data_IF_126390123202
#
_entry.id   IF_126390123202
#
_cell.length_a   1.000
_cell.length_b   1.000
_cell.length_c   1.000
_cell.angle_alpha   90.00
_cell.angle_beta   90.00
_cell.angle_gamma   90.00
#
_symmetry.space_group_name_H-M   'P 1'
#
loop_
_entity.id
_entity.type
_entity.pdbx_description
1 polymer ?
#
# COMPACT_ATOMS: atom_id res chain seq x y z
N UNK A 1 -12.20 15.40 -56.05
CA UNK A 1 -11.74 14.60 -55.42
C UNK A 1 -11.62 14.82 -53.77
N UNK A 2 -10.75 15.82 -53.58
CA UNK A 2 -10.80 16.17 -51.99
C UNK A 2 -11.69 16.54 -51.30
N UNK A 3 -12.53 17.46 -51.99
CA UNK A 3 -14.32 17.74 -51.22
C UNK A 3 -14.97 16.50 -50.70
N UNK A 4 -14.70 15.08 -51.35
CA UNK A 4 -15.32 13.98 -51.01
C UNK A 4 -14.70 13.55 -50.15
N UNK A 5 -13.04 13.24 -49.97
CA UNK A 5 -12.37 12.84 -49.02
C UNK A 5 -12.56 13.34 -47.43
N UNK A 6 -12.86 14.21 -47.92
CA UNK A 6 -13.17 15.77 -46.31
C UNK A 6 -14.15 14.98 -45.67
N UNK A 7 -15.36 14.80 -46.63
CA UNK A 7 -16.57 14.25 -46.19
C UNK A 7 -16.57 12.89 -45.90
N UNK A 8 -15.70 11.99 -46.35
CA UNK A 8 -15.77 10.81 -45.69
C UNK A 8 -14.97 10.11 -44.52
N UNK A 9 -13.98 10.96 -44.15
CA UNK A 9 -13.45 11.24 -42.78
C UNK A 9 -14.69 11.99 -41.64
N UNK A 10 -14.80 13.02 -42.06
CA UNK A 10 -15.94 13.58 -40.81
C UNK A 10 -17.17 12.61 -40.13
N UNK A 11 -17.50 11.34 -41.56
CA UNK A 11 -18.27 10.60 -41.48
C UNK A 11 -17.76 9.22 -40.53
N UNK A 12 -16.81 9.07 -40.27
CA UNK A 12 -15.77 7.83 -39.93
C UNK A 12 -15.66 8.44 -38.48
N UNK A 13 -15.04 9.86 -38.16
CA UNK A 13 -14.72 10.88 -36.32
C UNK A 13 -16.35 10.51 -36.33
N UNK A 14 -17.08 11.04 -36.71
CA UNK A 14 -19.11 10.61 -36.15
C UNK A 14 -19.29 9.32 -35.55
N UNK A 15 -18.88 8.65 -36.54
CA UNK A 15 -19.33 7.17 -36.11
C UNK A 15 -18.62 6.61 -35.08
N UNK A 16 -17.45 6.69 -35.24
CA UNK A 16 -16.30 6.42 -34.20
C UNK A 16 -16.58 6.91 -32.74
N UNK A 17 -17.05 8.15 -32.79
CA UNK A 17 -17.37 9.24 -30.92
C UNK A 17 -18.74 8.53 -30.93
N UNK A 18 -20.25 7.87 -32.14
CA UNK A 18 -20.81 7.34 -31.28
C UNK A 18 -20.46 5.88 -30.97
N UNK A 19 -19.57 5.16 -31.45
CA UNK A 19 -19.47 3.84 -31.02
C UNK A 19 -18.71 3.89 -29.54
N UNK A 20 -17.79 4.61 -29.51
CA UNK A 20 -17.27 4.85 -28.29
C UNK A 20 -18.37 5.24 -27.19
N UNK A 21 -19.63 5.92 -27.43
CA UNK A 21 -20.28 6.19 -26.32
C UNK A 21 -21.26 4.85 -25.96
N UNK A 22 -21.37 4.23 -27.09
CA UNK A 22 -22.30 2.88 -27.17
C UNK A 22 -20.89 1.88 -25.84
N UNK A 23 -19.94 1.93 -26.19
CA UNK A 23 -18.76 1.02 -25.01
C UNK A 23 -19.25 1.30 -24.16
N UNK A 24 -19.23 2.91 -23.52
CA UNK A 24 -19.58 3.09 -22.03
C UNK A 24 -20.58 2.83 -21.55
N UNK A 25 -22.09 2.71 -22.60
CA UNK A 25 -23.01 2.25 -22.05
C UNK A 25 -23.44 0.86 -22.21
N UNK A 26 -23.13 0.02 -22.66
CA UNK A 26 -22.71 -1.51 -22.00
C UNK A 26 -22.17 -1.85 -20.55
N UNK A 27 -20.97 -1.12 -20.43
CA UNK A 27 -20.68 -1.33 -19.00
C UNK A 27 -21.91 -1.14 -17.99
N UNK A 28 -22.70 0.35 -18.20
CA UNK A 28 -23.80 0.38 -17.79
C UNK A 28 -25.32 -0.74 -17.27
N UNK A 29 -24.96 -1.20 -18.59
CA UNK A 29 -25.98 -2.03 -18.69
C UNK A 29 -25.55 -3.68 -17.74
N UNK A 30 -24.57 -4.42 -18.46
CA UNK A 30 -24.05 -4.99 -17.78
C UNK A 30 -24.18 -5.22 -16.30
N UNK A 31 -24.27 -4.45 -15.49
CA UNK A 31 -24.70 -4.46 -13.69
C UNK A 31 -25.67 -4.46 -13.78
N UNK A 32 -26.98 -3.96 -14.47
CA UNK A 32 -28.35 -4.34 -14.05
C UNK A 32 -29.24 -5.19 -13.86
N UNK A 33 -28.33 -6.55 -14.51
CA UNK A 33 -28.51 -7.79 -14.32
C UNK A 33 -28.14 -9.09 -12.96
N UNK A 34 -28.65 -8.56 -11.77
CA UNK A 34 -27.89 -9.49 -11.28
C UNK A 34 -29.88 -9.87 -10.46
N UNK A 35 -30.28 -10.79 -10.97
CA UNK A 35 -31.26 -11.75 -10.28
C UNK A 35 -32.63 -11.24 -9.68
N UNK A 36 -33.09 -9.67 -9.87
CA UNK A 36 -34.33 -9.73 -8.91
C UNK A 36 -35.14 -8.81 -10.25
N UNK A 37 -35.49 -9.64 -10.68
CA UNK A 37 -36.64 -8.44 -11.90
C UNK A 37 -37.70 -7.76 -10.78
N UNK A 38 -37.57 -6.84 -10.49
CA UNK A 38 -38.22 -5.89 -10.40
C UNK A 38 -37.90 -4.41 -10.62
N UNK A 39 -37.92 -3.54 -11.54
CA UNK A 39 -37.59 -1.79 -11.56
C UNK A 39 -38.13 -1.34 -10.35
N UNK A 40 -37.56 -1.40 -9.17
CA UNK A 40 -38.04 -0.53 -8.19
C UNK A 40 -37.08 0.86 -8.75
N UNK A 41 -38.49 1.82 -9.27
CA UNK A 41 -38.31 3.28 -9.53
C UNK A 41 -37.98 3.72 -7.95
N UNK A 42 -36.45 4.09 -7.62
CA UNK A 42 -36.28 4.64 -6.41
C UNK A 42 -36.85 6.38 -6.39
N UNK A 43 -37.68 6.94 -5.53
CA UNK A 43 -37.81 7.74 -4.92
C UNK A 43 -36.40 8.63 -4.73
N UNK A 44 -36.59 9.91 -5.05
CA UNK A 44 -35.35 11.20 -5.44
C UNK A 44 -34.65 11.42 -4.06
N UNK A 45 -35.21 10.41 -2.66
CA UNK A 45 -34.85 11.33 -1.01
C UNK A 45 -34.27 9.98 -0.67
N UNK A 46 -33.83 8.82 -1.42
CA UNK A 46 -33.03 8.00 -1.20
C UNK A 46 -31.49 7.87 -1.69
N UNK A 47 -30.87 9.17 -2.44
CA UNK A 47 -30.06 9.61 -3.34
C UNK A 47 -28.61 9.13 -2.35
N UNK A 48 -28.77 9.36 -1.30
CA UNK A 48 -27.74 9.70 0.14
C UNK A 48 -26.81 8.50 0.15
N UNK A 49 -27.37 7.00 -0.05
CA UNK A 49 -26.40 6.19 -0.22
C UNK A 49 -25.44 5.51 -1.10
N UNK A 50 -25.76 5.87 -2.59
CA UNK A 50 -24.87 5.39 -3.65
C UNK A 50 -23.14 6.27 -3.07
N UNK A 51 -23.37 7.23 -2.73
CA UNK A 51 -21.93 8.21 -2.77
C UNK A 51 -21.42 7.61 -1.70
N UNK A 52 -21.52 7.27 -0.83
CA UNK A 52 -21.27 6.71 0.77
C UNK A 52 -20.85 5.37 0.19
N UNK A 53 -21.11 4.47 -0.19
CA UNK A 53 -20.85 3.19 -0.65
C UNK A 53 -19.63 2.90 -1.97
N UNK A 54 -19.97 4.31 -2.76
CA UNK A 54 -19.12 3.99 -3.71
C UNK A 54 -17.24 4.72 -3.17
N UNK A 55 -17.65 5.51 -2.00
CA UNK A 55 -16.43 6.20 -1.33
C UNK A 55 -15.89 4.82 -0.01
N UNK A 56 -16.97 4.20 0.46
CA UNK A 56 -16.02 3.25 1.02
C UNK A 56 -16.04 1.68 0.05
N UNK A 57 -16.39 1.41 -1.15
CA UNK A 57 -15.32 0.49 -2.30
C UNK A 57 -14.59 0.75 -2.53
N UNK A 58 -13.96 2.25 -2.44
CA UNK A 58 -12.35 3.17 -3.10
C UNK A 58 -11.73 2.51 -2.09
N UNK A 59 -12.31 2.67 -0.59
CA UNK A 59 -11.31 3.20 0.25
C UNK A 59 -10.83 1.64 0.37
N UNK A 60 -11.84 0.72 0.62
CA UNK A 60 -11.75 -0.86 0.73
C UNK A 60 -10.43 -0.98 -0.81
N UNK A 61 -10.96 -1.01 -2.12
CA UNK A 61 -9.54 -0.97 -3.07
C UNK A 61 -8.30 -0.31 -2.78
N UNK A 62 -8.30 0.94 -2.18
CA UNK A 62 -6.79 1.48 -1.36
C UNK A 62 -6.55 0.48 -0.37
N UNK A 63 -7.13 0.18 0.48
CA UNK A 63 -6.58 -0.69 1.60
C UNK A 63 -6.16 -2.30 1.19
N UNK A 64 -6.78 -2.82 -0.07
CA UNK A 64 -6.28 -4.18 -0.50
C UNK A 64 -5.64 -3.65 -1.28
N UNK A 65 -5.04 -2.65 -2.30
CA UNK A 65 -3.66 -2.16 -2.86
C UNK A 65 -2.71 -2.13 -1.69
N UNK A 66 -2.90 -1.41 -0.46
CA UNK A 66 -1.90 -1.21 0.10
C UNK A 66 -1.47 -2.59 1.16
N UNK A 67 -2.39 -3.23 1.82
CA UNK A 67 -1.89 -4.60 2.10
C UNK A 67 -1.04 -5.47 0.78
N UNK A 68 -1.31 -5.77 -0.48
CA UNK A 68 -0.35 -5.96 -0.99
C UNK A 68 0.73 -5.48 -1.35
N UNK A 69 1.27 -4.27 -1.36
CA UNK A 69 2.45 -3.69 -1.13
C UNK A 69 3.23 -4.08 -0.38
N UNK A 70 2.57 -4.03 0.93
CA UNK A 70 3.05 -4.74 2.43
C UNK A 70 3.53 -6.35 2.24
N UNK A 71 2.70 -7.09 1.67
CA UNK A 71 3.25 -8.53 1.73
C UNK A 71 4.12 -8.47 0.99
N UNK A 72 4.18 -7.96 -0.13
CA UNK A 72 5.49 -7.75 -1.33
C UNK A 72 6.87 -7.63 -0.78
N UNK A 73 7.16 -6.76 -0.21
CA UNK A 73 8.07 -6.21 0.59
C UNK A 73 8.34 -6.91 1.94
N UNK A 74 6.95 -7.34 2.58
CA UNK A 74 7.51 -8.42 3.75
C UNK A 74 8.13 -9.51 3.30
N UNK A 75 7.88 -10.13 2.24
CA UNK A 75 8.31 -11.24 1.65
C UNK A 75 9.98 -10.48 1.11
N UNK A 76 10.20 -9.52 0.21
CA UNK A 76 11.32 -9.59 0.28
C UNK A 76 12.56 -9.42 1.29
N UNK A 77 11.73 -8.44 2.26
CA UNK A 77 12.54 -8.80 3.70
C UNK A 77 12.89 -10.00 4.51
N UNK A 78 11.76 -10.48 4.58
CA UNK A 78 12.17 -11.94 5.05
C UNK A 78 13.66 -12.92 4.02
N UNK A 79 12.84 -12.76 3.11
CA UNK A 79 14.66 -13.11 2.11
C UNK A 79 15.47 -12.51 2.00
N UNK A 80 16.18 -11.52 2.36
CA UNK A 80 17.47 -11.03 2.64
C UNK A 80 17.17 -11.01 3.86
N UNK A 81 16.68 -11.47 4.91
CA UNK A 81 17.07 -11.60 6.44
C UNK A 81 17.35 -13.12 6.58
N UNK A 82 16.53 -14.05 5.90
CA UNK A 82 17.22 -15.45 5.74
C UNK A 82 18.45 -15.55 5.68
N UNK A 83 18.78 -14.92 4.16
CA UNK A 83 20.15 -15.16 3.44
C UNK A 83 21.44 -14.98 4.52
N UNK A 84 20.85 -13.27 5.08
CA UNK A 84 21.52 -12.74 6.08
C UNK A 84 22.32 -13.13 7.44
N UNK A 85 21.13 -13.61 7.85
CA UNK A 85 21.14 -13.84 9.76
C UNK A 85 20.99 -15.32 10.05
N UNK A 86 22.45 -15.45 10.62
CA UNK A 86 22.34 -17.12 10.89
C UNK A 86 21.46 -17.50 11.67
N UNK A 87 20.70 -16.13 12.49
CA UNK A 87 19.56 -17.06 13.52
C UNK A 87 18.71 -17.39 13.11
N UNK A 88 18.30 -16.85 11.84
CA UNK A 88 16.96 -17.40 10.91
C UNK A 88 16.81 -19.03 10.98
N UNK A 89 18.32 -19.73 10.53
CA UNK A 89 18.41 -21.35 10.73
C UNK A 89 17.92 -21.64 12.41
N UNK A 90 18.29 -21.45 13.31
CA UNK A 90 17.58 -21.43 14.52
C UNK A 90 17.14 -21.62 15.10
N UNK A 91 15.86 -20.34 14.98
CA UNK A 91 14.40 -20.53 15.10
C UNK A 91 13.45 -21.12 14.57
N UNK A 92 12.57 -21.33 15.73
CA UNK A 92 11.37 -22.22 15.59
C UNK A 92 10.71 -21.67 14.14
N UNK A 93 9.54 -22.45 13.27
CA UNK A 93 8.59 -21.93 12.60
C UNK A 93 7.79 -21.02 12.87
N UNK A 94 7.33 -21.13 14.16
CA UNK A 94 6.37 -20.43 15.26
C UNK A 94 7.22 -18.90 15.60
N UNK A 95 8.34 -19.31 16.04
CA UNK A 95 8.88 -17.78 15.88
C UNK A 95 9.20 -16.65 14.84
N UNK A 96 9.39 -17.56 13.56
CA UNK A 96 9.52 -17.41 12.39
C UNK A 96 8.16 -16.20 11.84
N UNK A 97 6.98 -17.24 11.96
CA UNK A 97 5.61 -16.55 11.42
C UNK A 97 5.54 -15.44 12.61
N UNK A 98 5.63 -15.20 13.89
CA UNK A 98 5.35 -14.00 14.58
C UNK A 98 6.43 -12.82 14.07
N UNK A 99 7.50 -13.17 13.77
CA UNK A 99 8.44 -12.03 13.34
C UNK A 99 7.94 -11.80 11.94
N UNK A 100 7.39 -12.51 11.24
CA UNK A 100 7.06 -12.31 9.63
C UNK A 100 5.57 -11.50 9.86
N UNK A 101 4.82 -11.78 10.85
CA UNK A 101 3.76 -11.04 11.47
C UNK A 101 4.45 -9.30 11.86
N UNK A 102 5.36 -9.65 12.40
CA UNK A 102 6.09 -8.02 12.95
C UNK A 102 6.66 -6.97 11.84
N UNK A 103 6.76 -7.53 10.78
CA UNK A 103 7.47 -7.29 9.63
C UNK A 103 6.39 -6.79 8.82
N UNK A 104 5.20 -7.13 8.79
CA UNK A 104 4.05 -6.85 8.05
C UNK A 104 3.11 -5.75 8.93
N UNK A 105 3.08 -5.29 10.02
CA UNK A 105 2.61 -4.55 11.28
C UNK A 105 3.28 -3.44 10.43
N UNK A 106 4.48 -3.70 10.93
CA UNK A 106 5.67 -2.12 11.17
C UNK A 106 5.40 -1.50 9.35
N UNK A 107 5.69 -2.12 8.72
CA UNK A 107 5.39 -1.95 7.13
C UNK A 107 4.20 -1.53 6.67
N UNK A 108 2.95 -1.78 7.66
CA UNK A 108 1.69 -1.36 7.48
C UNK A 108 1.76 0.01 7.97
N UNK A 109 1.98 0.07 9.20
CA UNK A 109 1.78 1.36 9.90
C UNK A 109 3.14 2.82 8.96
N UNK A 110 4.20 2.27 8.53
CA UNK A 110 5.33 2.97 8.00
C UNK A 110 4.15 3.53 6.68
N UNK A 111 3.65 2.75 5.82
CA UNK A 111 2.86 3.01 4.42
C UNK A 111 1.59 3.64 4.84
N UNK A 112 0.67 3.55 5.65
CA UNK A 112 0.33 4.52 6.11
C UNK A 112 0.05 5.73 6.44
N UNK A 113 1.96 6.19 7.16
CA UNK A 113 2.21 6.94 7.54
C UNK A 113 2.86 7.86 6.02
N UNK A 114 3.30 7.02 5.37
CA UNK A 114 3.71 7.11 4.00
C UNK A 114 2.36 8.40 3.27
N UNK A 115 1.51 7.59 3.05
CA UNK A 115 0.26 8.04 2.83
C UNK A 115 -0.94 9.42 3.51
N UNK A 116 -0.50 9.53 4.34
CA UNK A 116 -0.79 10.19 5.51
C UNK A 116 -0.24 11.99 4.77
N UNK A 117 1.49 11.54 4.64
CA UNK A 117 2.40 12.77 4.09
C UNK A 117 1.59 13.23 2.85
N UNK A 118 1.70 12.22 1.78
CA UNK A 118 0.69 12.87 0.97
C UNK A 118 -0.42 13.88 0.38
N UNK A 119 -1.14 13.15 1.57
CA UNK A 119 -2.39 13.44 1.64
C UNK A 119 -2.08 15.04 2.90
N UNK A 120 -0.94 15.84 3.12
CA UNK A 120 -0.56 16.85 3.62
C UNK A 120 -1.01 16.93 5.12
N UNK A 121 -1.12 15.15 6.32
CA UNK A 121 -1.08 14.90 7.44
C UNK A 121 0.60 15.80 8.18
N UNK A 122 0.26 16.27 9.50
CA UNK A 122 1.48 16.01 9.68
C UNK A 122 2.58 14.98 10.61
N UNK A 123 3.53 14.68 10.30
CA UNK A 123 4.72 13.80 11.04
C UNK A 123 4.64 13.99 12.18
N UNK A 124 4.68 12.56 13.14
CA UNK A 124 4.60 12.15 14.03
C UNK A 124 6.38 12.79 14.74
N UNK A 125 6.23 13.01 15.92
CA UNK A 125 7.68 13.12 16.54
C UNK A 125 8.19 11.70 16.75
N UNK A 126 9.24 11.65 15.95
CA UNK A 126 10.74 10.58 15.87
C UNK A 126 11.21 11.02 16.87
N UNK A 127 10.91 9.35 17.92
CA UNK A 127 12.20 9.23 19.07
C UNK A 127 13.85 9.01 18.81
N UNK A 128 14.25 9.48 19.22
CA UNK A 128 16.52 9.18 18.70
C UNK A 128 16.90 7.44 18.31
N UNK A 129 17.01 7.10 17.67
CA UNK A 129 17.85 6.00 17.24
C UNK A 129 18.97 5.74 18.53
N UNK A 130 18.98 4.88 19.20
CA UNK A 130 20.33 4.36 19.94
C UNK A 130 21.17 3.25 19.79
N UNK A 131 20.88 2.52 19.36
CA UNK A 131 21.49 1.16 18.17
C UNK A 131 21.36 0.75 16.87
N UNK A 132 22.39 1.24 16.55
CA UNK A 132 22.00 0.65 14.50
C UNK A 132 23.00 -0.91 14.58
N UNK A 133 21.89 -1.67 13.98
CA UNK A 133 22.41 -3.06 13.71
C UNK A 133 23.45 -2.42 12.43
N UNK A 134 23.99 -3.39 11.96
CA UNK A 134 25.07 -3.12 10.89
C UNK A 134 23.95 -3.12 9.24
N UNK A 135 22.66 -4.59 9.62
CA UNK A 135 22.22 -4.78 8.35
C UNK A 135 21.12 -3.56 8.36
N UNK A 136 20.86 -2.77 9.33
CA UNK A 136 19.60 -1.42 9.01
C UNK A 136 20.15 -0.54 8.01
N UNK A 137 20.95 -0.02 7.74
CA UNK A 137 21.34 0.33 6.65
C UNK A 137 20.51 -0.10 5.25
N UNK A 138 21.26 -1.32 5.13
CA UNK A 138 20.51 -2.14 3.84
C UNK A 138 19.08 -2.22 4.08
N UNK A 139 18.44 -2.82 5.01
CA UNK A 139 17.32 -2.74 4.99
C UNK A 139 16.52 -1.52 4.69
N UNK A 140 17.27 -0.57 5.50
CA UNK A 140 16.02 1.00 5.14
C UNK A 140 16.24 1.18 3.76
N UNK A 141 17.39 0.71 3.09
CA UNK A 141 17.59 1.51 1.62
C UNK A 141 16.59 0.76 1.00
N UNK A 142 16.62 -0.48 1.26
CA UNK A 142 15.26 -0.89 0.42
C UNK A 142 14.24 -1.34 0.45
N UNK A 143 13.86 -0.57 1.66
CA UNK A 143 12.69 -0.31 2.06
C UNK A 143 12.16 1.21 1.34
N UNK A 144 12.67 2.40 1.90
CA UNK A 144 12.95 4.01 0.96
C UNK A 144 12.58 3.77 -0.81
N UNK A 145 13.56 2.49 -1.20
CA UNK A 145 13.59 2.62 -2.77
C UNK A 145 12.12 1.99 -3.32
N UNK A 146 11.67 1.40 -2.30
CA UNK A 146 10.40 0.45 -2.66
C UNK A 146 9.32 1.31 -2.71
N UNK A 147 9.19 2.10 -1.72
CA UNK A 147 8.38 3.66 -1.04
C UNK A 147 8.39 4.33 -2.07
N UNK A 148 9.34 4.88 -2.53
CA UNK A 148 9.30 5.87 -3.56
C UNK A 148 9.06 5.19 -4.71
N UNK A 149 9.35 4.15 -5.34
CA UNK A 149 8.74 3.48 -6.19
C UNK A 149 6.77 3.73 -6.57
N UNK A 150 6.83 3.03 -5.03
CA UNK A 150 5.21 2.67 -4.81
C UNK A 150 4.68 4.15 -4.80
N UNK A 151 5.08 4.90 -4.03
CA UNK A 151 4.72 6.19 -3.82
C UNK A 151 5.73 7.33 -4.19
N UNK A 152 5.69 7.73 -5.42
CA UNK A 152 6.70 8.80 -5.95
C UNK A 152 6.13 10.46 -5.84
N UNK A 153 4.42 10.84 -5.24
CA UNK A 153 4.64 11.97 -4.54
C UNK A 153 5.59 12.32 -3.05
N UNK A 154 6.10 11.53 -2.59
CA UNK A 154 6.61 11.52 -1.55
C UNK A 154 8.18 12.34 -1.41
N UNK A 155 8.69 12.58 -3.02
CA UNK A 155 9.73 12.98 -3.56
C UNK A 155 9.18 14.77 -3.58
N UNK A 156 8.41 15.13 -3.46
CA UNK A 156 7.63 16.58 -4.02
C UNK A 156 7.38 17.00 -1.73
N UNK A 157 7.76 16.23 -1.43
CA UNK A 157 7.74 16.70 0.63
C UNK A 157 9.14 17.50 0.63
N UNK A 158 8.57 18.39 1.80
CA UNK A 158 9.21 19.44 2.23
C UNK A 158 10.67 18.31 2.79
N UNK A 159 11.60 18.69 2.60
CA UNK A 159 13.26 18.47 2.99
C UNK A 159 13.36 17.58 4.60
N UNK A 160 12.83 18.63 5.19
CA UNK A 160 12.08 18.02 6.76
C UNK A 160 12.16 17.23 7.51
N UNK A 161 10.38 16.69 6.25
CA UNK A 161 9.62 15.76 6.10
C UNK A 161 10.24 14.70 5.67
N UNK A 162 11.21 14.51 4.80
CA UNK A 162 11.79 13.35 4.14
C UNK A 162 12.65 13.31 5.50
N UNK A 163 13.70 14.12 5.88
CA UNK A 163 14.86 13.53 7.10
C UNK A 163 13.50 13.06 8.16
N UNK A 164 12.50 13.09 8.26
CA UNK A 164 11.66 12.78 9.44
C UNK A 164 11.16 11.16 9.14
N UNK A 165 11.09 11.00 8.10
CA UNK A 165 10.64 9.66 7.20
C UNK A 165 11.88 8.51 7.56
N UNK A 166 12.91 9.45 6.99
CA UNK A 166 14.07 8.56 7.08
C UNK A 166 14.19 8.06 8.22
N UNK A 167 14.29 8.88 9.46
CA UNK A 167 14.90 8.42 10.89
C UNK A 167 13.28 7.61 11.51
N UNK A 168 12.19 7.24 11.03
CA UNK A 168 11.24 6.97 10.99
C UNK A 168 11.01 5.31 10.34
N UNK A 169 11.66 5.16 8.79
CA UNK A 169 11.90 4.05 8.20
C UNK A 169 13.21 3.25 9.14
N UNK A 170 14.36 4.22 9.16
CA UNK A 170 15.75 3.74 10.44
C UNK A 170 14.99 2.95 11.57
N UNK A 171 13.91 3.40 12.49
CA UNK A 171 13.76 3.11 13.73
C UNK A 171 12.69 1.73 13.27
N UNK A 172 12.25 1.74 12.48
CA UNK A 172 11.04 0.70 11.92
C UNK A 172 12.11 -0.83 11.79
N UNK A 173 12.87 -0.44 10.69
CA UNK A 173 13.89 -1.40 10.28
C UNK A 173 15.15 -2.10 11.81
N UNK A 174 15.05 -1.31 12.55
CA UNK A 174 15.78 -1.73 14.22
C UNK A 174 14.88 -2.48 14.51
N UNK A 175 13.50 -1.83 15.00
CA UNK A 175 12.49 -3.18 15.55
C UNK A 175 12.51 -4.26 14.75
N UNK A 176 12.44 -4.56 13.70
CA UNK A 176 12.26 -5.60 12.80
C UNK A 176 13.52 -6.54 13.45
N UNK A 177 14.79 -5.98 13.07
CA UNK A 177 16.22 -6.68 13.16
C UNK A 177 16.03 -6.97 14.84
N UNK A 178 15.52 -6.41 15.98
CA UNK A 178 15.59 -6.18 17.21
C UNK A 178 15.08 -7.42 17.87
N UNK A 179 13.84 -7.72 16.69
CA UNK A 179 13.05 -8.80 17.00
C UNK A 179 13.46 -9.93 17.09
N UNK A 180 14.59 -10.68 16.11
CA UNK A 180 15.01 -11.75 15.91
C UNK A 180 16.33 -12.15 17.41
N UNK A 181 16.82 -10.95 17.76
CA UNK A 181 17.82 -11.21 18.63
C UNK A 181 17.08 -11.29 20.23
N UNK A 182 16.20 -11.81 20.22
CA UNK A 182 15.55 -12.80 21.71
C UNK A 182 16.25 -13.99 21.99
N UNK A 183 17.80 -13.25 22.99
CA UNK A 183 17.86 -13.71 24.29
C UNK A 183 16.31 -13.48 24.77
N UNK A 184 16.39 -15.08 24.97
CA UNK A 184 15.23 -15.20 26.51
C UNK A 184 15.62 -14.37 27.60
N UNK A 185 15.29 -13.28 28.14
CA UNK A 185 15.15 -13.03 29.47
C UNK A 185 14.33 -13.48 30.32
N UNK A 186 14.19 -14.80 30.14
CA UNK A 186 13.36 -16.03 30.72
C UNK A 186 14.03 -17.12 31.49
N UNK A 187 15.07 -16.84 31.81
CA UNK A 187 15.94 -17.82 32.59
C UNK A 187 16.96 -17.39 33.20
N UNK A 188 16.87 -16.48 34.30
CA UNK A 188 17.60 -16.19 35.15
C UNK A 188 17.00 -15.30 35.77
N UNK A 189 15.79 -15.58 36.33
CA UNK A 189 15.16 -15.45 37.63
C UNK A 189 14.32 -16.54 38.36
N UNK A 190 15.52 -17.72 37.77
CA UNK A 190 15.06 -18.95 39.02
C UNK A 190 16.30 -19.66 39.64
N UNK A 191 17.09 -18.46 40.19
CA UNK A 191 17.75 -19.07 40.96
C UNK A 191 18.16 -17.28 41.97
N UNK A 192 17.13 -17.32 42.77
CA UNK A 192 17.21 -16.48 43.92
C UNK A 192 16.07 -17.26 44.99
#
# INVERSE_FOLDING_TARGET
MEIIFGIIIMVLLVWGLINRKKGKTAWIKEERFEESGSWIDKRSGERGTYGSLDDEMEANRQYISLQGKVSELAQSIQSLLSKQLPEFQTKTHDDLKRHFSLIKSELLDYFIQCQGLIKGKSVRQTPQVHALHPLASDLKKSVLNYSYQHFPELLQLDIEILKQLDADCELMCNRILSSLSTERIHKQKLHH
#
